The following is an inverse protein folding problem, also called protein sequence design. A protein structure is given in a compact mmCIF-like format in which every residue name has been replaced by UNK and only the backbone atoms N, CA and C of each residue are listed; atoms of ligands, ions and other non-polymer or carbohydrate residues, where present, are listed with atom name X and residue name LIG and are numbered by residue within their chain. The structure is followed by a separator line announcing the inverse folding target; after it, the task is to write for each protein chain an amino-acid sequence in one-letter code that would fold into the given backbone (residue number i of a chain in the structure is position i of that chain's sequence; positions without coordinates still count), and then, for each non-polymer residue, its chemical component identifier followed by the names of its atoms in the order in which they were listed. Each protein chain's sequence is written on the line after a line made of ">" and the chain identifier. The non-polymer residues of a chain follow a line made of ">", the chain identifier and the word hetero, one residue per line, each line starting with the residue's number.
data_IF_955961987166
#
_entry.id   IF_955961987166
#
_cell.length_a   1.000
_cell.length_b   1.000
_cell.length_c   1.000
_cell.angle_alpha   90.00
_cell.angle_beta   90.00
_cell.angle_gamma   90.00
#
_symmetry.space_group_name_H-M   'P 1'
#
loop_
_entity.id
_entity.type
_entity.pdbx_description
1 polymer ?
#
# COMPACT_ATOMS: atom_id res chain seq x y z
N UNK A 1 77.12 -52.76 -23.74
CA UNK A 1 76.85 -51.60 -23.27
C UNK A 1 76.15 -51.20 -24.33
N UNK A 2 74.77 -51.31 -24.73
CA UNK A 2 73.56 -51.03 -23.89
C UNK A 2 73.20 -49.12 -24.32
N UNK A 3 72.38 -49.16 -24.42
CA UNK A 3 70.91 -47.90 -24.27
C UNK A 3 71.99 -46.63 -25.84
N UNK A 4 70.72 -45.81 -26.02
CA UNK A 4 69.49 -45.91 -26.44
C UNK A 4 69.33 -44.61 -27.56
N UNK A 5 69.29 -44.68 -28.35
CA UNK A 5 68.68 -43.46 -29.28
C UNK A 5 67.30 -43.10 -29.11
N UNK A 6 67.18 -41.55 -28.71
CA UNK A 6 65.40 -40.86 -28.38
C UNK A 6 65.25 -40.29 -29.58
N UNK A 7 64.38 -40.99 -30.66
CA UNK A 7 63.68 -40.29 -31.50
C UNK A 7 62.11 -39.78 -30.98
N UNK A 8 62.50 -38.59 -30.89
CA UNK A 8 61.18 -37.53 -30.62
C UNK A 8 59.60 -37.47 -31.65
N UNK A 9 58.96 -38.68 -31.87
CA UNK A 9 58.10 -38.40 -33.23
C UNK A 9 56.95 -37.76 -31.96
N UNK A 10 56.66 -36.48 -33.07
CA UNK A 10 55.66 -35.73 -32.91
C UNK A 10 54.00 -36.22 -33.41
N UNK A 11 53.24 -37.16 -32.46
CA UNK A 11 52.21 -37.37 -33.11
C UNK A 11 50.99 -35.93 -32.92
N UNK A 12 50.97 -35.60 -34.30
CA UNK A 12 49.78 -34.24 -34.15
C UNK A 12 48.19 -35.06 -34.13
N UNK A 13 47.97 -35.08 -33.02
CA UNK A 13 46.95 -35.56 -33.07
C UNK A 13 45.81 -34.30 -33.45
N UNK A 14 45.03 -34.62 -34.85
CA UNK A 14 44.38 -33.66 -35.35
C UNK A 14 42.78 -34.04 -34.14
N UNK A 15 42.77 -33.55 -33.14
CA UNK A 15 41.16 -33.64 -32.73
C UNK A 15 40.26 -32.85 -34.05
N UNK A 16 39.37 -34.05 -33.97
CA UNK A 16 37.62 -33.44 -34.67
C UNK A 16 37.21 -33.11 -33.95
N UNK A 17 37.09 -31.45 -34.08
CA UNK A 17 35.55 -30.82 -33.12
C UNK A 17 34.51 -31.27 -33.49
N UNK A 18 33.76 -32.21 -33.52
CA UNK A 18 32.38 -32.41 -33.32
C UNK A 18 31.55 -31.57 -32.90
N UNK A 19 31.09 -29.97 -32.86
CA UNK A 19 30.42 -29.13 -33.26
C UNK A 19 29.12 -29.64 -33.22
N UNK A 20 28.79 -30.14 -31.68
CA UNK A 20 27.31 -30.07 -32.06
C UNK A 20 26.69 -28.71 -30.99
N UNK A 21 25.73 -28.45 -32.05
CA UNK A 21 25.26 -26.72 -31.62
C UNK A 21 24.35 -27.44 -30.15
N UNK A 22 25.56 -27.61 -29.17
CA UNK A 22 25.12 -26.97 -27.79
C UNK A 22 24.32 -25.73 -27.87
N UNK A 23 22.90 -25.90 -28.11
CA UNK A 23 21.36 -25.26 -27.55
C UNK A 23 22.21 -24.89 -26.20
N UNK A 24 22.67 -23.95 -25.98
CA UNK A 24 22.38 -22.64 -25.18
C UNK A 24 21.63 -22.77 -25.04
N UNK A 25 20.10 -22.81 -24.22
CA UNK A 25 19.48 -22.30 -23.52
C UNK A 25 20.44 -21.40 -22.93
N UNK A 26 20.12 -19.88 -23.39
CA UNK A 26 19.44 -18.77 -22.72
C UNK A 26 18.68 -19.03 -21.38
N UNK A 27 18.95 -19.95 -20.61
CA UNK A 27 18.17 -19.91 -19.28
C UNK A 27 18.09 -18.35 -19.29
N UNK A 28 17.60 -16.94 -19.68
CA UNK A 28 16.83 -16.28 -19.30
C UNK A 28 16.92 -16.03 -17.74
N UNK A 29 17.50 -15.83 -16.99
CA UNK A 29 16.85 -15.91 -15.78
C UNK A 29 15.84 -14.75 -15.75
N UNK A 30 14.82 -15.15 -16.06
CA UNK A 30 13.18 -14.93 -15.61
C UNK A 30 14.01 -14.76 -13.84
N UNK A 31 14.49 -13.59 -13.94
CA UNK A 31 14.31 -12.91 -12.04
C UNK A 31 12.86 -13.44 -11.62
N UNK A 32 12.61 -15.03 -11.15
CA UNK A 32 11.57 -15.29 -10.48
C UNK A 32 11.70 -14.32 -9.48
N UNK A 33 11.49 -12.82 -9.62
CA UNK A 33 10.69 -12.06 -8.34
C UNK A 33 10.03 -12.80 -7.27
N UNK A 34 10.45 -13.41 -6.78
CA UNK A 34 10.01 -13.93 -5.18
C UNK A 34 9.75 -13.02 -5.18
N UNK A 35 7.98 -13.20 -4.72
CA UNK A 35 7.06 -12.47 -4.81
C UNK A 35 7.30 -12.21 -3.48
N UNK A 36 8.14 -10.80 -3.24
CA UNK A 36 8.05 -10.93 -1.67
C UNK A 36 6.77 -10.56 -0.66
N UNK A 37 6.32 -11.42 -0.12
CA UNK A 37 4.96 -11.91 0.31
C UNK A 37 5.41 -10.79 1.40
N UNK A 38 4.62 -9.52 1.24
CA UNK A 38 3.87 -8.65 1.99
C UNK A 38 2.78 -8.79 3.15
N UNK A 39 3.53 -8.96 4.29
CA UNK A 39 2.72 -9.28 5.58
C UNK A 39 1.76 -7.62 5.90
N UNK A 40 0.40 -7.73 5.76
CA UNK A 40 -0.31 -7.07 6.77
C UNK A 40 -0.88 -6.88 7.98
N UNK A 41 -0.44 -6.36 8.82
CA UNK A 41 -0.30 -6.04 10.78
C UNK A 41 -1.19 -5.05 11.30
N UNK A 42 -1.81 -5.23 12.70
CA UNK A 42 -2.25 -4.21 13.30
C UNK A 42 -1.23 -4.17 14.23
N UNK A 43 -1.11 -2.51 14.53
CA UNK A 43 -0.20 -2.62 15.90
C UNK A 43 -1.30 -1.06 16.28
N UNK A 44 -0.90 -0.77 17.77
CA UNK A 44 -1.83 0.36 18.56
C UNK A 44 -0.42 1.67 18.58
N UNK A 45 -0.34 2.73 18.04
CA UNK A 45 0.73 3.94 18.11
C UNK A 45 -0.02 5.02 19.11
N UNK A 46 0.15 5.24 20.11
CA UNK A 46 -0.15 6.52 20.91
C UNK A 46 -1.80 6.15 21.23
N UNK A 47 -2.38 5.17 20.92
CA UNK A 47 -3.73 4.77 20.94
C UNK A 47 -4.76 4.60 19.57
N UNK A 48 -3.59 4.60 18.88
CA UNK A 48 -4.42 5.17 17.22
C UNK A 48 -4.26 3.37 16.96
N UNK A 49 -5.06 2.76 16.45
CA UNK A 49 -4.63 1.40 15.68
C UNK A 49 -4.29 1.47 14.10
N UNK A 50 -2.95 1.22 13.70
CA UNK A 50 -2.19 1.53 12.93
C UNK A 50 -1.95 0.48 12.62
N UNK A 51 -2.20 0.09 11.25
CA UNK A 51 -1.90 -0.87 9.86
C UNK A 51 -0.59 -0.37 9.03
N UNK A 52 0.44 -1.93 8.97
CA UNK A 52 1.66 -1.60 8.54
C UNK A 52 1.61 -2.71 7.85
N UNK A 53 2.35 -2.19 6.60
CA UNK A 53 2.95 -3.74 5.92
C UNK A 53 4.49 -3.89 6.12
N UNK A 54 4.81 -4.98 5.89
CA UNK A 54 6.61 -5.07 6.06
C UNK A 54 6.69 -6.77 5.22
N UNK A 55 7.91 -6.73 4.25
CA UNK A 55 8.39 -7.52 3.66
C UNK A 55 9.31 -8.50 4.64
N UNK A 56 9.46 -9.84 4.68
CA UNK A 56 10.62 -10.44 5.74
C UNK A 56 11.78 -10.30 5.30
N UNK A 57 12.29 -10.55 6.00
CA UNK A 57 13.69 -9.52 5.44
C UNK A 57 13.97 -8.23 5.25
N UNK A 58 13.09 -7.32 5.16
CA UNK A 58 13.33 -6.00 5.51
C UNK A 58 13.16 -5.47 6.59
N UNK A 59 13.81 -4.09 7.16
CA UNK A 59 13.79 -3.98 8.46
C UNK A 59 12.75 -2.58 9.08
N UNK A 60 12.32 -2.36 7.60
CA UNK A 60 10.71 -1.11 7.91
C UNK A 60 9.61 -1.30 7.57
N UNK A 61 9.40 -0.97 8.90
CA UNK A 61 8.17 -1.34 9.23
C UNK A 61 7.25 -0.27 8.35
N UNK A 62 6.24 -0.21 7.06
CA UNK A 62 5.51 1.11 6.61
C UNK A 62 4.31 1.23 7.16
N UNK A 63 3.83 2.53 8.10
CA UNK A 63 2.65 2.77 8.17
C UNK A 63 2.13 3.09 6.72
N UNK A 64 0.63 1.95 6.77
CA UNK A 64 -0.38 2.61 5.86
C UNK A 64 -1.46 2.88 6.43
N UNK A 65 -2.31 2.87 6.77
CA UNK A 65 -3.49 3.35 7.21
C UNK A 65 -3.36 3.39 8.21
N UNK A 66 -4.39 4.66 9.93
CA UNK A 66 -4.51 4.62 11.26
C UNK A 66 -5.88 4.91 11.38
N UNK A 67 -6.75 4.31 11.93
CA UNK A 67 -7.75 4.71 12.33
C UNK A 67 -8.59 5.43 13.43
N UNK A 68 -8.00 6.82 13.21
CA UNK A 68 -8.68 7.73 14.06
C UNK A 68 -10.02 7.36 14.62
N UNK A 69 -10.34 7.97 15.92
CA UNK A 69 -12.13 7.66 16.32
C UNK A 69 -12.84 8.90 15.25
N UNK A 70 -12.19 9.66 14.50
CA UNK A 70 -13.39 10.73 14.09
C UNK A 70 -13.40 10.07 12.44
N UNK A 71 -12.35 9.36 11.82
CA UNK A 71 -12.84 8.41 11.07
C UNK A 71 -13.94 7.42 11.00
N UNK A 72 -14.02 6.97 11.77
CA UNK A 72 -14.85 5.55 12.44
C UNK A 72 -16.33 6.10 12.44
N UNK A 73 -17.16 4.95 12.30
CA UNK A 73 -18.87 5.21 12.42
C UNK A 73 -18.37 4.57 13.56
N UNK A 74 -20.32 5.49 14.73
CA UNK A 74 -20.59 5.01 15.95
C UNK A 74 -20.37 3.65 16.18
N UNK A 75 -20.62 2.61 15.38
CA UNK A 75 -20.33 0.85 15.64
C UNK A 75 -19.22 0.69 15.17
N UNK A 76 -17.98 1.17 15.05
CA UNK A 76 -17.07 0.63 14.25
C UNK A 76 -16.05 1.20 15.29
N UNK A 77 -15.25 -0.21 15.77
CA UNK A 77 -13.85 -0.07 16.42
C UNK A 77 -12.49 0.07 15.76
N UNK A 78 -11.74 1.17 16.11
CA UNK A 78 -10.63 0.98 15.11
C UNK A 78 -9.85 -0.22 14.95
N UNK A 79 -9.64 -1.23 16.24
CA UNK A 79 -8.64 -2.17 16.02
C UNK A 79 -9.73 -3.40 14.80
N UNK A 80 -11.13 -3.55 15.14
CA UNK A 80 -11.43 -4.75 14.37
C UNK A 80 -11.84 -4.04 12.69
N UNK A 81 -11.51 -3.00 12.80
CA UNK A 81 -11.50 -2.13 11.61
C UNK A 81 -9.86 -2.48 10.65
N UNK A 82 -9.10 -2.19 11.62
CA UNK A 82 -7.67 -2.52 11.15
C UNK A 82 -7.45 -3.71 11.09
N UNK A 83 -7.74 -4.82 11.68
CA UNK A 83 -7.78 -6.48 11.46
C UNK A 83 -8.23 -7.06 10.38
N UNK A 84 -9.44 -6.21 9.67
CA UNK A 84 -10.34 -6.73 8.69
C UNK A 84 -9.91 -6.20 7.65
N UNK A 85 -9.80 -5.02 7.68
CA UNK A 85 -8.74 -4.74 6.31
C UNK A 85 -7.42 -5.13 5.77
N UNK A 86 -6.61 -5.76 7.21
CA UNK A 86 -5.32 -5.78 7.03
C UNK A 86 -5.51 -7.73 6.54
N UNK A 87 -6.86 -8.15 7.03
CA UNK A 87 -7.05 -10.04 6.26
C UNK A 87 -7.35 -9.71 4.89
N UNK A 88 -8.11 -8.88 4.47
CA UNK A 88 -8.69 -8.53 3.00
C UNK A 88 -7.66 -8.20 2.44
N UNK A 89 -6.62 -7.39 2.86
CA UNK A 89 -5.61 -6.86 2.09
C UNK A 89 -4.28 -8.19 1.68
N UNK A 90 -4.25 -8.68 2.60
CA UNK A 90 -3.42 -10.23 2.65
C UNK A 90 -3.67 -11.10 1.87
N UNK A 91 -5.44 -11.18 2.13
CA UNK A 91 -6.00 -12.14 1.31
C UNK A 91 -5.78 -11.72 -0.20
N UNK A 92 -6.23 -10.67 -0.56
CA UNK A 92 -5.67 -9.65 -1.90
C UNK A 92 -4.55 -10.05 -2.64
N UNK A 93 -3.48 -9.92 -1.72
CA UNK A 93 -1.94 -10.35 -1.92
C UNK A 93 -1.73 -11.68 -2.25
N UNK A 94 -2.39 -12.72 -1.07
CA UNK A 94 -2.09 -14.01 -1.78
C UNK A 94 -2.75 -14.59 -3.17
N UNK A 95 -4.07 -14.02 -3.64
CA UNK A 95 -4.50 -14.35 -4.34
C UNK A 95 -3.98 -14.03 -6.12
N UNK A 96 -2.66 -13.40 -5.96
CA UNK A 96 -2.04 -13.37 -6.96
C UNK A 96 -2.70 -12.80 -8.22
N UNK A 97 -3.83 -11.66 -7.52
CA UNK A 97 -4.53 -11.24 -8.90
C UNK A 97 -4.26 -9.52 -8.68
N UNK A 98 -4.71 -9.09 -9.81
CA UNK A 98 -3.98 -7.39 -10.04
C UNK A 98 -5.35 -7.34 -8.88
N UNK A 99 -5.37 -6.43 -7.62
CA UNK A 99 -6.63 -5.41 -7.33
C UNK A 99 -6.37 -4.21 -7.15
N UNK A 100 -7.34 -3.24 -6.96
CA UNK A 100 -6.89 -1.54 -6.94
C UNK A 100 -7.97 -1.22 -5.64
N UNK A 101 -7.87 -0.49 -4.88
CA UNK A 101 -8.20 0.27 -4.03
C UNK A 101 -8.64 1.41 -4.56
N UNK A 102 -10.09 1.77 -4.57
CA UNK A 102 -11.22 2.67 -5.13
C UNK A 102 -11.93 3.25 -4.04
N UNK A 103 -12.13 4.27 -3.85
CA UNK A 103 -12.97 5.24 -2.79
C UNK A 103 -14.48 5.47 -3.54
N UNK A 104 -15.46 5.39 -2.86
CA UNK A 104 -16.63 6.07 -3.19
C UNK A 104 -17.39 6.80 -2.51
N UNK A 105 -18.33 7.24 -2.15
CA UNK A 105 -19.31 7.97 -1.51
C UNK A 105 -20.76 7.50 -1.48
N UNK A 106 -21.37 6.66 -0.28
CA UNK A 106 -22.23 6.21 -0.88
C UNK A 106 -23.41 6.33 0.95
N UNK A 107 -24.24 6.96 0.00
CA UNK A 107 -25.66 7.45 1.48
C UNK A 107 -25.14 8.66 2.18
N UNK A 108 -24.51 7.95 3.24
CA UNK A 108 -23.73 8.75 4.50
C UNK A 108 -22.75 8.21 4.80
N UNK A 109 -21.88 7.54 4.26
CA UNK A 109 -20.34 6.96 4.63
C UNK A 109 -19.67 7.14 3.08
N UNK A 110 -18.24 7.49 3.53
CA UNK A 110 -17.62 7.73 2.04
C UNK A 110 -16.80 5.91 2.85
N UNK A 111 -16.62 5.20 1.26
CA UNK A 111 -15.94 3.90 1.30
C UNK A 111 -15.00 3.99 0.57
N UNK A 112 -14.16 2.25 1.13
CA UNK A 112 -12.95 2.02 -0.05
C UNK A 112 -13.31 0.92 0.05
N UNK A 113 -13.27 0.09 -1.08
CA UNK A 113 -12.91 -0.91 -1.54
C UNK A 113 -11.95 -1.48 -2.42
N UNK A 114 -11.93 -2.74 -2.60
CA UNK A 114 -11.04 -3.96 -3.76
C UNK A 114 -11.76 -3.85 -4.68
N UNK A 115 -11.39 -3.51 -5.73
CA UNK A 115 -11.77 -3.69 -7.34
C UNK A 115 -10.73 -4.51 -8.03
N UNK A 116 -10.99 -5.66 -9.21
CA UNK A 116 -10.63 -6.25 -9.66
C UNK A 116 -9.99 -5.72 -11.11
N UNK A 117 -10.46 -4.50 -11.68
CA UNK A 117 -10.26 -4.19 -12.67
C UNK A 117 -10.00 -2.19 -12.34
N UNK A 118 -9.02 -1.81 -12.96
CA UNK A 118 -8.32 -0.33 -12.88
C UNK A 118 -9.29 0.75 -12.94
N UNK A 119 -10.80 0.60 -14.22
CA UNK A 119 -11.67 1.05 -14.03
C UNK A 119 -12.76 0.71 -13.52
N UNK A 120 -12.83 0.09 -12.52
CA UNK A 120 -13.86 -0.51 -12.22
C UNK A 120 -14.42 0.33 -10.63
N UNK A 121 -16.10 0.76 -11.02
CA UNK A 121 -15.95 1.65 -9.69
C UNK A 121 -16.45 0.65 -8.37
N UNK A 122 -16.17 1.65 -6.96
CA UNK A 122 -16.32 1.02 -5.67
C UNK A 122 -17.98 0.52 -5.71
N UNK A 123 -18.42 -0.61 -5.95
CA UNK A 123 -19.79 -0.68 -5.79
C UNK A 123 -20.06 -1.85 -4.20
N UNK A 124 -20.66 -1.62 -3.60
CA UNK A 124 -21.19 -2.82 -2.63
C UNK A 124 -21.26 -4.03 -3.32
N UNK A 125 -21.59 -4.35 -4.11
CA UNK A 125 -22.58 -5.68 -4.63
C UNK A 125 -21.49 -6.17 -5.63
N UNK A 126 -20.38 -5.75 -6.38
CA UNK A 126 -19.60 -5.88 -7.32
C UNK A 126 -17.79 -5.99 -6.56
N UNK A 127 -17.61 -5.10 -5.75
CA UNK A 127 -16.42 -5.15 -5.26
C UNK A 127 -16.53 -5.64 -3.70
N UNK A 128 -15.17 -5.88 -2.58
CA UNK A 128 -14.75 -6.22 -1.62
C UNK A 128 -14.68 -4.84 -0.63
N UNK A 129 -15.79 -4.37 0.15
CA UNK A 129 -15.71 -3.36 1.04
C UNK A 129 -14.56 -4.01 1.97
N UNK A 130 -13.57 -2.67 1.95
CA UNK A 130 -12.14 -2.56 2.75
C UNK A 130 -12.61 -2.05 4.46
N UNK A 131 -13.22 -0.96 4.16
CA UNK A 131 -13.76 -0.14 5.12
C UNK A 131 -14.84 0.96 5.04
N UNK A 132 -15.56 1.69 5.77
CA UNK A 132 -15.87 2.47 5.89
C UNK A 132 -15.46 4.02 6.72
N UNK A 133 -15.73 4.90 6.46
CA UNK A 133 -15.75 6.47 7.20
C UNK A 133 -16.78 7.05 7.47
N UNK A 134 -16.89 8.06 8.34
CA UNK A 134 -17.83 8.64 8.57
C UNK A 134 -17.66 10.14 7.92
N UNK A 135 -19.29 10.33 6.84
CA UNK A 135 -19.13 10.66 6.06
C UNK A 135 -19.09 12.62 5.84
N UNK A 136 -18.18 13.20 7.51
CA UNK A 136 -17.05 14.01 7.00
C UNK A 136 -15.99 13.89 6.77
N UNK A 137 -15.46 12.84 6.37
CA UNK A 137 -14.05 12.64 5.98
C UNK A 137 -13.85 11.44 5.09
N UNK A 138 -12.99 12.06 4.06
CA UNK A 138 -12.82 11.41 2.63
C UNK A 138 -12.15 9.99 3.16
N UNK A 139 -12.66 8.75 2.33
CA UNK A 139 -11.68 7.37 2.54
C UNK A 139 -10.62 7.89 2.00
N UNK A 140 -10.18 8.76 1.17
CA UNK A 140 -8.59 8.88 0.64
C UNK A 140 -8.12 9.41 1.76
N UNK A 141 -8.32 9.98 2.86
CA UNK A 141 -7.70 10.49 3.92
C UNK A 141 -6.97 9.09 4.62
N UNK A 142 -7.57 8.24 4.73
CA UNK A 142 -7.31 7.13 5.61
C UNK A 142 -6.22 6.31 4.97
N UNK A 143 -6.35 5.92 3.56
CA UNK A 143 -5.25 5.29 2.62
C UNK A 143 -4.15 6.30 2.63
N UNK A 144 -4.18 7.23 2.66
CA UNK A 144 -2.95 8.18 2.68
C UNK A 144 -2.14 8.45 3.93
N UNK A 145 -2.58 7.88 4.93
CA UNK A 145 -2.36 7.98 6.07
C UNK A 145 -2.31 9.11 6.96
N UNK A 146 -3.15 10.47 6.43
CA UNK A 146 -3.28 11.40 6.84
C UNK A 146 -4.21 11.65 8.71
N UNK A 147 -3.89 12.75 9.20
CA UNK A 147 -3.95 13.03 10.48
C UNK A 147 -5.86 13.20 10.04
N UNK A 148 -7.07 13.57 10.84
CA UNK A 148 -8.15 13.76 10.40
C UNK A 148 -8.27 15.46 10.81
N UNK A 149 -7.24 16.44 11.38
CA UNK A 149 -6.84 18.01 11.01
C UNK A 149 -6.80 18.11 9.58
N UNK A 150 -5.96 17.28 8.86
CA UNK A 150 -5.38 17.72 7.46
C UNK A 150 -6.30 17.36 6.62
N UNK A 151 -6.87 16.07 6.81
CA UNK A 151 -8.06 15.69 5.90
C UNK A 151 -9.18 16.35 5.86
N UNK A 152 -9.85 16.86 7.26
CA UNK A 152 -10.95 18.05 6.92
C UNK A 152 -10.63 19.06 6.31
N UNK A 153 -10.39 19.04 4.73
CA UNK A 153 -10.31 20.47 3.91
C UNK A 153 -10.97 21.63 4.80
N UNK A 154 -10.12 22.71 4.90
CA UNK A 154 -10.42 23.53 5.48
C UNK A 154 -11.87 24.26 5.06
N UNK A 155 -13.06 23.97 5.09
CA UNK A 155 -14.26 24.63 5.34
C UNK A 155 -14.84 25.83 6.35
N UNK A 156 -13.50 25.97 6.73
CA UNK A 156 -12.95 27.33 7.35
C UNK A 156 -12.56 28.60 6.08
N UNK A 157 -12.82 28.52 4.68
CA UNK A 157 -12.98 29.66 4.12
C UNK A 157 -14.46 30.53 4.81
N UNK A 158 -14.84 30.69 5.88
CA UNK A 158 -16.16 31.24 6.29
C UNK A 158 -15.75 31.20 8.21
N UNK A 159 -15.03 31.57 8.89
CA UNK A 159 -15.04 32.40 9.98
C UNK A 159 -14.17 33.53 10.46
N UNK A 160 -13.00 34.45 8.87
CA UNK A 160 -12.59 34.93 9.86
C UNK A 160 -13.61 35.73 10.42
N UNK A 161 -13.38 35.95 11.86
CA UNK A 161 -14.51 36.96 12.45
C UNK A 161 -13.88 38.48 11.79
N UNK A 162 -14.88 38.60 11.00
CA UNK A 162 -14.89 40.45 10.55
C UNK A 162 -15.66 40.58 11.96
N UNK A 163 -15.11 41.21 12.81
CA UNK A 163 -15.78 42.25 13.71
C UNK A 163 -16.46 43.47 12.92
N UNK A 164 -17.88 43.91 13.00
CA UNK A 164 -17.67 44.89 11.87
C UNK A 164 -17.04 45.96 12.20
N UNK A 165 -16.21 47.19 11.74
CA UNK A 165 -15.48 48.06 12.31
C UNK A 165 -16.23 49.25 12.18
N UNK A 166 -17.53 49.14 13.37
CA UNK A 166 -18.42 49.83 13.81
C UNK A 166 -17.31 50.38 15.25
N UNK A 167 -16.83 51.87 14.71
CA UNK A 167 -16.47 52.59 16.39
C UNK A 167 -16.82 51.98 17.70
N UNK A 168 -16.33 51.29 18.31
CA UNK A 168 -17.09 51.02 19.85
C UNK A 168 -18.13 52.03 19.96
N UNK A 169 -19.01 51.91 20.30
CA UNK A 169 -20.39 52.87 20.78
C UNK A 169 -20.20 51.93 22.66
N UNK A 170 -19.67 52.86 23.47
CA UNK A 170 -20.50 52.44 24.66
C UNK A 170 -21.65 52.85 25.06
N UNK A 171 -22.62 51.58 25.64
CA UNK A 171 -23.67 51.35 25.85
C UNK A 171 -24.00 52.12 27.23
N UNK A 172 -23.37 53.03 27.49
CA UNK A 172 -23.31 53.04 29.17
C UNK A 172 -22.90 54.60 29.59
N UNK A 173 -23.51 55.56 28.44
CA UNK A 173 -23.01 56.92 28.87
C UNK A 173 -24.83 57.54 28.42
N UNK A 174 -25.35 57.68 29.39
CA UNK A 174 -26.86 58.52 29.76
C UNK A 174 -25.93 59.62 30.01
N UNK A 175 -26.29 60.97 29.35
CA UNK A 175 -26.47 62.01 30.07
C UNK A 175 -27.08 63.23 28.86
#
# INVERSE_FOLDING_TARGET
>A
MNKKHIYTALISCAIALNAFPSQAEESTQESTQESKNTIFVCATVEDIPTMYSYTPGEVNLTPLMSWYPEYLLPDQSGSQTCEKTATLLQQSSQDQQASYIKTAKLKQKNIACLVAEQDQKCKPEESSILFSTNPTYDASCVLSNQKPIECKAITSRGNIYSFEDKPYQPTWWFW
#
